data_IF_226002145237
#
_entry.id   IF_226002145237
#
_cell.length_a   1.000
_cell.length_b   1.000
_cell.length_c   1.000
_cell.angle_alpha   90.00
_cell.angle_beta   90.00
_cell.angle_gamma   90.00
#
_symmetry.space_group_name_H-M   'P 1'
#
loop_
_entity.id
_entity.type
_entity.pdbx_description
1 polymer ?
#
# COMPACT_ATOMS: atom_id res chain seq x y z
N UNK A 1 -9.29 6.96 -31.12
CA UNK A 1 -7.54 7.62 -31.28
C UNK A 1 -7.47 6.53 -32.60
N UNK A 2 -6.61 6.49 -33.38
CA UNK A 2 -6.46 5.52 -34.66
C UNK A 2 -5.54 4.74 -34.14
N UNK A 3 -5.42 3.32 -34.28
CA UNK A 3 -4.72 2.96 -33.87
C UNK A 3 -3.31 2.65 -34.76
N UNK A 4 -2.02 2.48 -34.38
CA UNK A 4 -0.66 2.70 -34.91
C UNK A 4 0.45 1.81 -35.02
N UNK A 5 0.05 1.23 -34.20
CA UNK A 5 0.45 -0.26 -33.73
C UNK A 5 0.99 -0.85 -34.67
N UNK A 6 -0.03 -1.34 -35.68
CA UNK A 6 0.89 -1.99 -37.18
C UNK A 6 1.99 -1.01 -37.89
N UNK A 7 1.71 0.38 -37.64
CA UNK A 7 2.75 1.00 -38.75
C UNK A 7 3.82 1.36 -38.17
N UNK A 8 3.41 0.72 -36.51
CA UNK A 8 5.55 0.76 -35.54
C UNK A 8 5.90 -0.36 -36.08
N UNK A 9 5.14 -1.57 -35.92
CA UNK A 9 5.53 -2.51 -35.87
C UNK A 9 6.41 -3.18 -37.67
N UNK A 10 5.71 -2.16 -38.19
CA UNK A 10 6.09 -2.33 -39.80
C UNK A 10 7.29 -1.87 -39.88
N UNK A 11 7.72 -0.81 -39.00
CA UNK A 11 9.28 0.18 -39.08
C UNK A 11 10.50 -0.56 -38.24
N UNK A 12 9.70 -1.08 -37.53
CA UNK A 12 11.05 -2.10 -36.44
C UNK A 12 11.54 -2.76 -37.17
N UNK A 13 11.55 -3.60 -38.01
CA UNK A 13 11.70 -4.52 -38.71
C UNK A 13 12.76 -4.53 -39.97
N UNK A 14 13.18 -3.09 -39.97
CA UNK A 14 13.96 -2.25 -40.81
C UNK A 14 15.18 -1.89 -40.74
N UNK A 15 14.87 -1.70 -39.10
CA UNK A 15 16.17 -0.94 -38.17
C UNK A 15 16.30 -1.92 -37.42
N UNK A 16 16.51 -3.02 -37.41
CA UNK A 16 17.35 -4.34 -36.32
C UNK A 16 18.89 -4.05 -36.14
N UNK A 17 19.22 -3.22 -35.74
CA UNK A 17 20.17 -2.75 -34.53
C UNK A 17 19.83 -3.40 -33.11
N UNK A 18 20.01 -4.33 -33.11
CA UNK A 18 19.30 -5.36 -31.48
C UNK A 18 20.77 -4.40 -30.37
N UNK A 19 20.60 -3.57 -29.97
CA UNK A 19 21.48 -3.11 -28.66
C UNK A 19 19.96 -3.66 -27.70
N UNK A 20 20.24 -5.07 -27.18
CA UNK A 20 20.18 -5.51 -26.09
C UNK A 20 20.61 -4.88 -25.15
N UNK A 21 19.50 -3.53 -24.47
CA UNK A 21 19.57 -3.00 -23.94
C UNK A 21 19.65 -3.64 -22.22
N UNK A 22 20.71 -4.66 -21.91
CA UNK A 22 20.61 -5.09 -20.67
C UNK A 22 20.20 -4.38 -19.36
N UNK A 23 19.28 -4.46 -18.89
CA UNK A 23 19.17 -3.70 -17.81
C UNK A 23 19.07 -4.24 -16.29
N UNK A 24 20.44 -4.54 -15.86
CA UNK A 24 20.76 -4.69 -14.77
C UNK A 24 19.90 -5.10 -13.88
N UNK A 25 19.60 -6.24 -13.47
CA UNK A 25 18.25 -6.64 -12.74
C UNK A 25 18.86 -6.65 -11.76
N UNK A 26 19.86 -6.46 -10.72
CA UNK A 26 21.06 -6.52 -9.53
C UNK A 26 19.69 -6.56 -8.11
N UNK A 27 18.53 -5.34 -8.31
CA UNK A 27 17.64 -5.26 -6.97
C UNK A 27 16.66 -5.71 -7.07
N UNK A 28 16.24 -6.96 -7.87
CA UNK A 28 14.82 -7.14 -7.28
C UNK A 28 14.28 -7.92 -5.71
N UNK A 29 15.36 -8.35 -5.73
CA UNK A 29 14.82 -8.95 -4.09
C UNK A 29 14.79 -7.62 -2.85
N UNK A 30 15.18 -6.35 -3.84
CA UNK A 30 15.00 -5.47 -2.70
C UNK A 30 13.56 -4.69 -2.94
N UNK A 31 13.40 -4.45 -4.21
CA UNK A 31 12.36 -4.40 -4.35
C UNK A 31 10.73 -5.12 -4.19
N UNK A 32 11.29 -6.45 -3.66
CA UNK A 32 10.18 -7.50 -3.32
C UNK A 32 9.81 -7.52 -2.17
N UNK A 33 10.99 -7.36 -1.39
CA UNK A 33 10.16 -7.25 0.06
C UNK A 33 10.01 -5.62 0.41
N UNK A 34 10.41 -4.82 -0.38
CA UNK A 34 9.32 -3.31 -0.58
C UNK A 34 7.98 -3.49 -0.72
N UNK A 35 7.37 -3.97 -2.23
CA UNK A 35 6.21 -4.55 -2.42
C UNK A 35 5.70 -5.60 -1.25
N UNK A 36 6.03 -6.78 -0.56
CA UNK A 36 5.85 -7.13 0.46
C UNK A 36 5.04 -6.17 1.69
N UNK A 37 6.01 -4.95 2.03
CA UNK A 37 5.94 -4.34 3.19
C UNK A 37 4.88 -3.16 2.89
N UNK A 38 4.31 -2.91 1.60
CA UNK A 38 3.27 -2.50 1.03
C UNK A 38 2.25 -2.91 0.87
N UNK A 39 2.11 -4.56 0.42
CA UNK A 39 0.79 -5.44 0.63
C UNK A 39 0.65 -5.40 1.90
N UNK A 40 0.92 -5.71 3.04
CA UNK A 40 0.87 -6.12 4.61
C UNK A 40 0.23 -4.85 4.68
N UNK A 41 0.87 -3.11 4.70
CA UNK A 41 0.41 -2.05 5.06
C UNK A 41 -1.41 -1.82 4.37
N UNK A 42 -1.19 -2.09 3.36
CA UNK A 42 -2.52 -2.45 2.51
C UNK A 42 -3.64 -2.63 3.45
N UNK A 43 -2.99 -4.09 3.49
CA UNK A 43 -3.94 -5.38 4.77
C UNK A 43 -4.56 -4.81 5.51
N UNK A 44 -3.60 -3.88 6.12
CA UNK A 44 -3.93 -4.01 7.94
C UNK A 44 -4.77 -2.29 7.60
N UNK A 45 -4.80 -1.53 6.75
CA UNK A 45 -5.40 -0.47 5.91
C UNK A 45 -7.39 -0.84 6.20
N UNK A 46 -7.21 -2.21 5.26
CA UNK A 46 -8.57 -2.55 5.05
C UNK A 46 -8.84 -3.15 6.02
N UNK A 47 -8.20 -3.62 6.80
CA UNK A 47 -8.58 -4.38 8.23
C UNK A 47 -9.10 -3.32 8.96
N UNK A 48 -8.16 -2.19 9.43
CA UNK A 48 -9.06 -1.01 10.19
C UNK A 48 -10.69 -0.34 9.53
N UNK A 49 -10.49 -0.51 8.46
CA UNK A 49 -11.82 -0.19 7.79
C UNK A 49 -12.56 -0.86 7.89
N UNK A 50 -12.68 -2.22 8.02
CA UNK A 50 -13.74 -3.14 8.57
C UNK A 50 -13.99 -3.36 9.88
N UNK A 51 -12.94 -3.07 10.44
CA UNK A 51 -13.52 -2.68 12.30
C UNK A 51 -13.93 -1.57 12.76
N UNK A 52 -13.48 -0.44 11.37
CA UNK A 52 -14.57 0.83 12.44
C UNK A 52 -15.95 1.12 12.00
N UNK A 53 -16.30 0.06 10.63
CA UNK A 53 -17.83 -0.34 10.06
C UNK A 53 -18.48 -1.00 11.59
N UNK A 54 -17.64 -1.94 11.74
CA UNK A 54 -17.95 -2.91 12.84
C UNK A 54 -18.52 -1.76 13.99
N UNK A 55 -17.22 -1.53 14.28
CA UNK A 55 -17.69 -0.59 16.08
C UNK A 55 -18.46 0.45 15.65
N UNK A 56 -19.08 0.84 14.90
CA UNK A 56 -20.09 2.00 14.16
C UNK A 56 -21.41 1.28 14.56
N UNK A 57 -21.18 -0.15 14.01
CA UNK A 57 -22.73 -1.36 14.71
C UNK A 57 -22.76 -1.38 15.59
N UNK A 58 -22.10 -1.64 16.66
CA UNK A 58 -22.04 -1.85 17.86
C UNK A 58 -22.45 -0.49 18.65
N UNK A 59 -21.97 0.56 18.04
CA UNK A 59 -21.94 1.76 18.47
C UNK A 59 -23.47 1.91 18.49
N UNK A 60 -24.26 1.60 17.25
CA UNK A 60 -25.26 2.04 16.80
C UNK A 60 -26.49 1.09 18.33
N UNK A 61 -25.90 -0.15 18.05
CA UNK A 61 -27.10 -0.72 18.79
C UNK A 61 -27.05 -0.61 19.84
N UNK A 62 -25.47 0.00 20.90
CA UNK A 62 -25.59 0.02 22.31
C UNK A 62 -26.73 1.40 23.00
N UNK A 63 -26.50 2.34 21.59
CA UNK A 63 -27.61 3.72 21.61
C UNK A 63 -28.33 3.16 21.15
N UNK A 64 -29.48 2.31 21.01
CA UNK A 64 -30.62 2.39 20.34
C UNK A 64 -30.96 1.40 21.60
N UNK A 65 -30.39 0.65 22.58
CA UNK A 65 -31.04 0.22 23.70
C UNK A 65 -30.93 0.96 24.83
N UNK A 66 -31.98 1.15 25.48
CA UNK A 66 -32.58 1.53 27.30
C UNK A 66 -31.39 0.80 28.29
N UNK A 67 -30.86 -0.86 27.77
CA UNK A 67 -30.48 -1.19 28.49
C UNK A 67 -29.00 -2.53 28.06
N UNK A 68 -27.93 -1.95 27.26
CA UNK A 68 -27.23 -2.38 26.59
C UNK A 68 -26.65 -3.53 27.40
N UNK A 69 -26.39 -4.96 26.53
CA UNK A 69 -25.58 -6.20 27.05
C UNK A 69 -23.97 -5.62 27.07
N UNK A 70 -23.45 -5.63 28.35
CA UNK A 70 -22.06 -5.98 28.85
C UNK A 70 -20.97 -6.60 27.94
N UNK A 71 -21.62 -7.63 26.93
CA UNK A 71 -20.88 -8.34 26.15
C UNK A 71 -20.56 -7.29 24.61
N UNK A 72 -22.01 -6.65 24.30
CA UNK A 72 -21.64 -5.70 23.05
C UNK A 72 -20.55 -4.74 23.42
N UNK A 73 -20.59 -3.61 24.66
CA UNK A 73 -19.45 -3.34 25.19
C UNK A 73 -17.87 -3.50 24.78
N UNK A 74 -17.70 -4.62 25.52
CA UNK A 74 -16.78 -5.56 25.85
C UNK A 74 -16.10 -5.67 24.72
N UNK A 75 -17.20 -6.05 23.35
CA UNK A 75 -16.51 -6.16 22.14
C UNK A 75 -15.73 -4.56 21.60
N UNK A 76 -16.58 -3.92 21.65
CA UNK A 76 -16.62 -2.59 21.11
C UNK A 76 -15.13 -1.87 21.47
N UNK A 77 -15.31 -2.15 22.93
CA UNK A 77 -13.62 -1.58 23.59
C UNK A 77 -12.55 -2.58 22.73
N UNK A 78 -12.70 -3.85 22.55
CA UNK A 78 -11.25 -4.36 21.69
C UNK A 78 -11.49 -4.35 20.33
N UNK A 79 -12.17 -4.10 19.80
CA UNK A 79 -12.51 -3.39 18.21
C UNK A 79 -11.77 -2.04 18.08
N UNK A 80 -12.36 -1.68 19.35
CA UNK A 80 -11.44 0.21 19.57
C UNK A 80 -10.17 -0.03 19.83
N UNK A 81 -9.73 -0.64 20.91
CA UNK A 81 -8.23 -1.17 20.69
C UNK A 81 -7.05 -1.65 19.77
N UNK A 82 -8.16 -2.75 18.93
CA UNK A 82 -7.57 -3.32 17.91
C UNK A 82 -7.58 -2.18 16.69
N UNK A 83 -8.23 -1.43 16.41
CA UNK A 83 -8.52 0.32 15.38
C UNK A 83 -7.29 0.27 15.95
N UNK A 84 -6.87 1.13 17.29
CA UNK A 84 -5.64 2.26 17.57
C UNK A 84 -4.52 1.22 17.28
N UNK A 85 -4.13 -0.31 17.92
CA UNK A 85 -3.39 -0.95 17.44
C UNK A 85 -2.65 -0.97 16.16
N UNK A 86 -3.61 -1.25 15.28
CA UNK A 86 -3.15 -1.32 13.91
C UNK A 86 -3.06 0.07 12.79
N UNK A 87 -3.78 0.94 13.61
CA UNK A 87 -3.12 2.20 13.08
C UNK A 87 -1.75 2.83 13.26
N UNK A 88 -1.92 2.35 14.52
CA UNK A 88 -0.08 2.99 14.99
C UNK A 88 1.16 1.90 13.93
N UNK A 89 0.42 0.55 14.09
CA UNK A 89 1.52 0.16 12.87
C UNK A 89 1.57 0.48 11.86
N UNK A 90 0.33 0.78 11.10
CA UNK A 90 0.19 1.06 9.44
C UNK A 90 1.67 2.77 9.55
N UNK A 91 1.35 3.51 10.37
CA UNK A 91 1.70 4.92 10.88
C UNK A 91 3.20 4.24 11.07
N UNK A 92 3.69 3.64 11.74
CA UNK A 92 5.13 3.62 12.31
C UNK A 92 5.45 2.67 10.47
N UNK A 93 4.99 1.88 9.97
CA UNK A 93 5.57 0.89 8.89
C UNK A 93 5.66 2.30 7.92
N UNK A 94 4.79 3.02 7.22
CA UNK A 94 4.70 4.31 6.40
C UNK A 94 6.14 5.30 6.53
N UNK A 95 6.07 5.85 7.58
CA UNK A 95 7.19 6.24 8.35
C UNK A 95 8.28 5.73 8.36
N UNK A 96 8.87 4.77 8.52
CA UNK A 96 10.24 3.83 8.26
C UNK A 96 10.38 3.97 6.82
N UNK A 97 9.25 3.75 6.00
CA UNK A 97 9.92 3.38 4.81
C UNK A 97 9.92 5.04 3.96
N UNK A 98 9.08 5.86 4.42
CA UNK A 98 9.64 7.50 4.04
C UNK A 98 11.10 7.72 4.46
N UNK A 99 10.98 7.67 5.62
CA UNK A 99 12.70 7.45 6.07
C UNK A 99 13.90 6.85 5.18
N UNK A 100 13.66 5.30 4.64
CA UNK A 100 14.28 4.65 4.09
C UNK A 100 14.36 4.78 2.98
N UNK A 101 13.74 5.91 2.12
CA UNK A 101 13.19 6.78 0.73
C UNK A 101 14.19 8.38 1.10
N UNK A 102 14.35 8.89 2.05
CA UNK A 102 14.85 9.94 2.10
C UNK A 102 16.62 9.85 2.27
N UNK A 103 17.09 8.53 2.86
CA UNK A 103 18.35 8.12 3.16
C UNK A 103 19.09 7.31 1.76
N UNK A 104 18.40 7.47 0.54
CA UNK A 104 18.59 6.54 -0.92
C UNK A 104 18.17 8.25 -2.09
N UNK A 105 18.61 9.13 -1.08
CA UNK A 105 17.76 10.22 -2.34
C UNK A 105 19.33 10.71 -3.26
N UNK A 106 20.05 10.67 -2.60
CA UNK A 106 21.26 10.76 -3.18
C UNK A 106 21.56 10.10 -4.99
N UNK A 107 20.49 8.99 -5.58
CA UNK A 107 20.81 8.67 -6.73
C UNK A 107 19.55 8.47 -6.92
N UNK A 108 19.09 8.97 -8.63
CA UNK A 108 17.50 9.54 -9.07
C UNK A 108 17.59 7.78 -9.34
N UNK A 109 16.76 7.18 -9.31
CA UNK A 109 16.86 5.62 -9.78
C UNK A 109 15.25 5.40 -10.24
N UNK A 110 14.86 4.81 -11.01
CA UNK A 110 13.51 4.22 -11.12
C UNK A 110 13.07 3.78 -9.62
N UNK A 111 13.40 2.62 -9.36
CA UNK A 111 13.23 2.06 -7.75
C UNK A 111 12.76 3.48 -7.02
N UNK A 112 13.24 4.11 -6.92
CA UNK A 112 13.32 5.42 -5.74
C UNK A 112 11.99 6.21 -6.20
N UNK A 113 11.25 6.31 -7.62
CA UNK A 113 10.48 7.00 -7.83
C UNK A 113 9.20 6.11 -7.66
N UNK A 114 9.45 4.84 -8.01
CA UNK A 114 8.11 3.47 -7.91
C UNK A 114 8.23 3.54 -5.85
N UNK A 115 9.51 3.20 -5.32
CA UNK A 115 9.19 3.77 -3.61
C UNK A 115 8.24 4.87 -3.36
N UNK A 116 8.55 5.75 -3.88
CA UNK A 116 8.10 7.77 -3.67
C UNK A 116 6.81 7.23 -3.64
N UNK A 117 6.10 6.82 -5.09
CA UNK A 117 5.06 7.13 -5.47
C UNK A 117 3.84 6.20 -4.40
N UNK A 118 4.29 5.14 -4.28
CA UNK A 118 3.52 3.98 -3.38
C UNK A 118 3.69 4.55 -1.59
N UNK A 119 4.69 4.88 -1.00
CA UNK A 119 4.75 5.32 0.33
C UNK A 119 3.44 6.86 0.09
N UNK A 120 3.69 7.48 -0.92
CA UNK A 120 2.62 9.26 -0.79
C UNK A 120 1.05 8.68 -1.29
N UNK A 121 0.99 7.11 -2.10
CA UNK A 121 -0.28 7.10 -2.52
C UNK A 121 -1.25 6.24 -1.26
N UNK A 122 -0.30 6.37 0.05
CA UNK A 122 -0.73 5.04 1.04
C UNK A 122 -0.63 6.48 2.36
N UNK A 123 -0.23 7.17 2.37
CA UNK A 123 0.21 8.11 3.47
C UNK A 123 -1.46 9.07 3.13
#
# INVERSE_FOLDING_TARGET
>A
MKDRLEQLKAKQNDDEAEDELEIAIDNTAFMDEFFSEIEETRQNIDKVSKNVEEAKKLYSIILSAPIPEPKTKDDLEQLTAEIKKRANAVRNKLKSMEQNIEQDAARSSADLRIRKSQVSGAS
#
